data_IF_246451318008
#
_entry.id   IF_246451318008
#
_cell.length_a   1.000
_cell.length_b   1.000
_cell.length_c   1.000
_cell.angle_alpha   90.00
_cell.angle_beta   90.00
_cell.angle_gamma   90.00
#
_symmetry.space_group_name_H-M   'P 1'
#
loop_
_entity.id
_entity.type
_entity.pdbx_description
1 polymer ?
#
# COMPACT_ATOMS: atom_id res chain seq x y z
N UNK A 1 22.51 -7.55 0.54
CA UNK A 1 21.11 -6.57 0.45
C UNK A 1 21.42 -5.43 0.13
N UNK A 2 21.85 -4.38 -0.36
CA UNK A 2 21.97 -2.26 0.03
C UNK A 2 21.18 -1.79 1.30
N UNK A 3 21.62 -0.64 1.01
CA UNK A 3 20.77 0.05 2.03
C UNK A 3 19.44 0.45 1.87
N UNK A 4 19.01 1.00 0.56
CA UNK A 4 17.87 0.98 0.06
C UNK A 4 16.96 -0.08 0.04
N UNK A 5 17.02 -1.26 -0.78
CA UNK A 5 16.71 -2.69 -0.40
C UNK A 5 16.19 -2.98 0.89
N UNK A 6 17.17 -2.84 2.25
CA UNK A 6 15.99 -3.17 3.20
C UNK A 6 15.77 -2.30 3.92
N UNK A 7 15.95 -0.95 3.71
CA UNK A 7 14.90 0.49 3.35
C UNK A 7 13.49 0.06 3.47
N UNK A 8 13.24 -0.54 1.68
CA UNK A 8 12.03 -1.23 1.61
C UNK A 8 11.60 -1.96 2.37
N UNK A 9 12.14 -3.15 2.87
CA UNK A 9 11.76 -4.29 3.41
C UNK A 9 11.12 -3.26 4.61
N UNK A 10 11.77 -2.42 5.71
CA UNK A 10 11.69 -2.18 6.71
C UNK A 10 10.31 -0.97 6.30
N UNK A 11 9.95 -0.45 5.51
CA UNK A 11 9.24 0.51 5.61
C UNK A 11 7.56 0.04 5.17
N UNK A 12 8.00 -1.42 3.76
CA UNK A 12 6.58 -2.11 3.96
C UNK A 12 6.34 -3.05 4.90
N UNK A 13 6.66 -3.15 5.85
CA UNK A 13 6.56 -3.75 6.90
C UNK A 13 5.63 -2.94 8.42
N UNK A 14 6.51 -1.60 8.53
CA UNK A 14 6.02 -1.14 9.08
C UNK A 14 4.54 -0.67 8.50
N UNK A 15 4.45 0.02 7.43
CA UNK A 15 3.07 0.72 6.66
C UNK A 15 2.07 -0.64 6.64
N UNK A 16 2.61 -1.72 6.35
CA UNK A 16 1.44 -2.60 6.84
C UNK A 16 1.09 -3.23 7.98
N UNK A 17 2.18 -3.24 8.62
CA UNK A 17 1.36 -3.42 10.30
C UNK A 17 0.53 -2.01 10.89
N UNK A 18 0.72 -0.53 10.79
CA UNK A 18 0.33 0.67 10.93
C UNK A 18 -1.14 0.37 10.25
N UNK A 19 -1.35 0.12 9.06
CA UNK A 19 -2.58 0.28 8.20
C UNK A 19 -3.61 -0.74 8.60
N UNK A 20 -3.10 -1.91 9.19
CA UNK A 20 -3.94 -3.58 9.09
C UNK A 20 -4.85 -2.77 10.47
N UNK A 21 -4.23 -2.48 11.36
CA UNK A 21 -4.91 -1.48 12.21
C UNK A 21 -5.94 -0.64 12.46
N UNK A 22 -5.93 0.12 10.74
CA UNK A 22 -7.03 0.82 10.79
C UNK A 22 -8.16 0.30 10.13
N UNK A 23 -9.46 0.72 10.56
CA UNK A 23 -10.50 0.73 9.18
C UNK A 23 -10.73 1.87 8.26
N UNK A 24 -10.69 1.12 7.15
CA UNK A 24 -10.63 2.13 6.26
C UNK A 24 -12.06 1.74 5.53
N UNK A 25 -13.09 2.88 5.80
CA UNK A 25 -14.72 2.43 5.42
C UNK A 25 -15.01 4.04 4.45
N UNK A 26 -14.62 5.48 4.48
CA UNK A 26 -15.01 6.78 3.70
C UNK A 26 -13.89 6.76 2.92
N UNK A 27 -14.33 7.96 1.61
CA UNK A 27 -13.42 7.97 0.70
C UNK A 27 -12.42 8.37 1.17
N UNK A 28 -12.32 9.81 2.65
CA UNK A 28 -11.26 10.67 2.97
C UNK A 28 -10.43 9.86 3.71
N UNK A 29 -11.04 8.11 4.20
CA UNK A 29 -9.67 7.51 5.06
C UNK A 29 -8.94 6.61 3.27
N UNK A 30 -9.71 6.34 2.63
CA UNK A 30 -8.63 5.99 1.77
C UNK A 30 -7.57 7.19 0.89
N UNK A 31 -8.62 8.16 1.00
CA UNK A 31 -7.66 9.43 0.44
C UNK A 31 -6.43 9.70 1.67
N UNK A 32 -6.73 9.65 2.68
CA UNK A 32 -5.38 9.21 3.71
C UNK A 32 -4.19 8.12 4.00
N UNK A 33 -4.90 6.86 3.26
CA UNK A 33 -4.07 6.10 3.42
C UNK A 33 -3.35 6.22 1.88
N UNK A 34 -3.39 6.45 0.72
CA UNK A 34 -2.82 6.36 -0.21
C UNK A 34 -1.64 7.77 -0.39
N UNK A 35 -2.75 8.74 0.33
CA UNK A 35 -1.24 9.92 0.63
C UNK A 35 0.39 9.21 1.45
N UNK A 36 -0.25 8.42 2.34
CA UNK A 36 0.48 7.90 3.57
C UNK A 36 1.91 6.86 2.76
N UNK A 37 0.73 6.28 1.71
CA UNK A 37 1.36 5.31 0.64
C UNK A 37 2.11 5.74 -0.11
N UNK A 38 2.29 6.78 -0.75
CA UNK A 38 2.83 7.43 -1.47
C UNK A 38 4.03 8.28 -0.54
N UNK A 39 4.13 8.90 0.53
CA UNK A 39 4.93 9.34 0.98
C UNK A 39 6.10 8.30 1.93
N UNK A 40 5.49 7.02 2.20
CA UNK A 40 6.05 5.98 2.61
C UNK A 40 7.31 5.36 1.83
N UNK A 41 6.20 5.06 0.13
CA UNK A 41 7.17 4.44 -0.68
C UNK A 41 7.64 5.13 -1.39
N UNK A 42 8.03 6.58 -0.99
CA UNK A 42 8.39 7.18 -2.63
C UNK A 42 10.12 7.07 -2.15
N UNK A 43 10.61 7.12 -1.73
CA UNK A 43 12.13 6.86 -2.08
C UNK A 43 12.81 5.38 -2.00
N UNK A 44 11.51 4.26 -1.57
CA UNK A 44 12.17 2.91 -2.29
C UNK A 44 11.81 2.14 -3.61
N UNK A 45 10.70 3.16 -3.77
CA UNK A 45 9.86 2.44 -5.14
C UNK A 45 11.34 2.88 -6.26
N UNK A 46 12.42 3.62 -6.14
CA UNK A 46 13.06 3.80 -6.89
C UNK A 46 14.20 2.22 -7.35
N UNK A 47 14.02 1.38 -6.21
CA UNK A 47 14.70 0.08 -6.57
C UNK A 47 13.54 -0.98 -6.72
N UNK A 48 14.36 -1.99 -7.53
CA UNK A 48 13.43 -3.17 -8.08
C UNK A 48 12.57 -3.29 -6.93
N UNK A 49 13.02 -3.94 -5.68
CA UNK A 49 12.15 -4.74 -4.78
C UNK A 49 11.55 -3.93 -3.80
N UNK A 50 12.12 -2.67 -3.99
CA UNK A 50 10.76 -1.71 -3.47
C UNK A 50 9.63 -1.36 -4.08
N UNK A 51 10.06 -1.32 -5.47
CA UNK A 51 8.82 -1.13 -6.44
C UNK A 51 7.49 -2.56 -6.27
N UNK A 52 7.90 -3.79 -6.33
CA UNK A 52 7.88 -5.15 -6.19
C UNK A 52 6.89 -4.86 -4.56
N UNK A 53 7.15 -4.56 -3.67
CA UNK A 53 7.12 -4.55 -2.58
C UNK A 53 6.21 -3.73 -2.26
N UNK A 54 6.31 -2.33 -2.66
CA UNK A 54 5.10 -1.43 -2.79
C UNK A 54 3.87 -2.00 -3.56
N UNK A 55 3.79 -2.93 -4.55
CA UNK A 55 2.49 -3.62 -5.32
C UNK A 55 1.78 -4.31 -4.25
N UNK A 56 2.90 -5.37 -3.64
CA UNK A 56 2.68 -6.30 -2.92
C UNK A 56 1.83 -6.08 -1.66
N UNK A 57 2.03 -5.05 -0.87
CA UNK A 57 1.66 -4.65 0.21
C UNK A 57 -0.09 -3.37 -0.59
N UNK A 58 0.11 -3.45 -1.45
CA UNK A 58 -1.54 -2.43 -1.73
C UNK A 58 -2.26 -3.44 -2.15
N UNK A 59 -1.66 -4.25 -3.24
CA UNK A 59 -2.69 -5.75 -3.11
C UNK A 59 -2.87 -6.75 -1.68
N UNK A 60 -2.40 -6.56 -0.78
CA UNK A 60 -2.50 -7.20 0.26
C UNK A 60 -3.98 -6.34 1.00
N UNK A 61 -3.75 -5.37 0.97
CA UNK A 61 -4.89 -4.29 1.58
C UNK A 61 -5.96 -4.31 0.58
N UNK A 62 -6.00 -4.46 -0.70
CA UNK A 62 -7.07 -4.26 -1.83
C UNK A 62 -8.10 -6.11 -1.45
N UNK A 63 -7.22 -6.74 -0.94
CA UNK A 63 -7.87 -8.00 -1.13
C UNK A 63 -8.39 -8.23 0.51
N UNK A 64 -7.97 -7.33 1.55
CA UNK A 64 -8.20 -7.68 3.21
C UNK A 64 -9.37 -7.10 3.04
N UNK A 65 -9.54 -5.05 2.27
CA UNK A 65 -10.78 -4.75 2.11
C UNK A 65 -11.88 -5.30 1.45
N UNK A 66 -11.41 -5.75 0.10
CA UNK A 66 -12.60 -6.06 -0.64
C UNK A 66 -13.31 -7.19 -0.20
N UNK A 67 -12.63 -8.21 0.63
CA UNK A 67 -13.18 -9.07 1.39
C UNK A 67 -14.27 -9.23 2.15
N UNK A 68 -13.82 -8.26 3.25
CA UNK A 68 -14.53 -8.20 4.33
C UNK A 68 -15.78 -6.80 4.72
N UNK A 69 -14.73 -6.27 3.98
CA UNK A 69 -15.05 -4.58 4.41
C UNK A 69 -15.77 -3.86 3.25
N UNK A 70 -14.53 -2.94 2.63
CA UNK A 70 -15.32 -2.01 1.70
C UNK A 70 -14.58 -2.20 0.44
N UNK A 71 -15.01 -2.35 -0.96
CA UNK A 71 -14.17 -2.51 -1.61
C UNK A 71 -13.20 -1.66 -2.41
N UNK A 72 -12.02 -1.69 -2.41
CA UNK A 72 -11.19 -0.49 -2.91
C UNK A 72 -11.40 0.02 -4.30
N UNK A 73 -12.08 1.34 -4.38
CA UNK A 73 -12.29 1.90 -5.95
C UNK A 73 -11.69 1.41 -7.31
N UNK A 74 -12.25 1.19 -7.92
CA UNK A 74 -11.86 0.24 -8.60
C UNK A 74 -10.68 1.17 -10.04
N UNK A 75 -11.30 2.70 -9.84
CA UNK A 75 -10.08 3.84 -10.30
C UNK A 75 -9.02 3.84 -9.77
N UNK A 76 -8.54 3.23 -8.31
CA UNK A 76 -7.80 3.44 -7.50
C UNK A 76 -6.52 3.66 -8.67
N UNK A 77 -6.13 2.58 -8.95
CA UNK A 77 -5.04 2.43 -9.58
C UNK A 77 -4.83 2.45 -11.73
N UNK A 78 -6.05 3.13 -11.45
CA UNK A 78 -6.34 3.11 -12.99
C UNK A 78 -6.73 1.94 -13.71
N UNK A 79 -7.06 0.75 -13.05
CA UNK A 79 -7.40 -0.04 -13.41
C UNK A 79 -8.78 -0.99 -12.96
N UNK A 80 -9.59 -1.37 -13.97
CA UNK A 80 -10.91 -1.98 -13.46
C UNK A 80 -11.15 -2.98 -13.69
N UNK A 81 -10.05 -3.93 -14.16
CA UNK A 81 -10.15 -5.80 -13.98
C UNK A 81 -10.15 -6.69 -13.17
N UNK A 82 -9.93 -5.63 -11.74
CA UNK A 82 -9.52 -6.28 -10.66
C UNK A 82 -10.81 -6.73 -10.27
#
# INVERSE_FOLDING_TARGET
MNELEQKAFEVAARFYAKWRENIIETDDQWMAFADDFRASFSEVISCPIGEHLSVAVFSAFSDLYRNGKKPMPANYFGRDDL
#
